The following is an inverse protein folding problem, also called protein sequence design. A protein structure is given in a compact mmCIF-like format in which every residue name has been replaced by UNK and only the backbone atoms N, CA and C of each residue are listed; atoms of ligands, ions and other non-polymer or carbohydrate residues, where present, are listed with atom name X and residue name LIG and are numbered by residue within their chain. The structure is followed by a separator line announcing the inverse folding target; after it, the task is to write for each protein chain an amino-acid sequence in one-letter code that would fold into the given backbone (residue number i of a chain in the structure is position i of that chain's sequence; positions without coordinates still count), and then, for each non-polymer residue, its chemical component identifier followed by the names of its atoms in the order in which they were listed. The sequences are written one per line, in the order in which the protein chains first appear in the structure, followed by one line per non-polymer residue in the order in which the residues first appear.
data_IF_552038087410
#
_entry.id   IF_552038087410
#
_cell.length_a   1.000
_cell.length_b   1.000
_cell.length_c   1.000
_cell.angle_alpha   90.00
_cell.angle_beta   90.00
_cell.angle_gamma   90.00
#
_symmetry.space_group_name_H-M   'P 1'
#
loop_
_entity.id
_entity.type
_entity.pdbx_description
1 polymer ?
#
# COMPACT_ATOMS: atom_id res chain seq x y z
N UNK A 1 14.39 22.12 -30.46
CA UNK A 1 13.07 22.21 -30.15
C UNK A 1 12.42 21.19 -29.86
N UNK A 2 11.79 20.91 -29.09
CA UNK A 2 10.97 19.99 -28.85
C UNK A 2 9.68 19.55 -29.94
N UNK A 3 10.20 18.11 -30.20
CA UNK A 3 9.17 17.79 -31.39
C UNK A 3 7.83 18.06 -30.92
N UNK A 4 6.65 18.12 -31.74
CA UNK A 4 5.46 19.18 -31.35
C UNK A 4 4.75 17.50 -30.52
N UNK A 5 4.51 16.60 -31.64
CA UNK A 5 4.12 15.66 -31.34
C UNK A 5 4.60 14.65 -29.65
N UNK A 6 5.69 14.79 -29.50
CA UNK A 6 6.08 14.60 -28.26
C UNK A 6 5.36 15.33 -26.66
N UNK A 7 5.76 16.39 -26.91
CA UNK A 7 5.24 17.41 -26.10
C UNK A 7 3.66 16.97 -25.72
N UNK A 8 2.46 17.09 -26.85
CA UNK A 8 1.19 17.03 -26.87
C UNK A 8 0.96 15.28 -25.97
N UNK A 9 2.21 14.26 -26.61
CA UNK A 9 1.89 12.80 -25.78
C UNK A 9 2.31 12.88 -24.78
N UNK A 10 3.07 13.46 -24.00
CA UNK A 10 3.22 14.03 -22.49
C UNK A 10 1.86 14.55 -21.46
N UNK A 11 1.94 15.56 -22.85
CA UNK A 11 0.41 16.73 -21.88
C UNK A 11 -0.82 15.34 -21.54
N UNK A 12 -0.82 15.00 -23.19
CA UNK A 12 -1.80 14.00 -22.52
C UNK A 12 -1.84 12.85 -21.57
N UNK A 13 -0.30 11.86 -21.58
CA UNK A 13 -0.42 11.21 -20.56
C UNK A 13 -0.38 11.74 -19.27
N UNK A 14 0.07 12.51 -18.48
CA UNK A 14 -0.28 13.33 -17.70
C UNK A 14 -1.52 13.87 -17.04
N UNK A 15 -2.42 14.16 -18.25
CA UNK A 15 -3.88 13.92 -17.87
C UNK A 15 -4.59 12.92 -17.59
N UNK A 16 -4.09 12.18 -17.49
CA UNK A 16 -4.56 10.64 -17.54
C UNK A 16 -4.07 9.78 -16.14
N UNK A 17 -2.84 9.92 -16.43
CA UNK A 17 -2.36 9.28 -15.38
C UNK A 17 -0.89 10.06 -15.02
N UNK A 18 -1.04 11.65 -13.70
CA UNK A 18 -0.12 12.69 -13.48
C UNK A 18 0.93 11.73 -12.58
N UNK A 19 1.71 11.86 -12.67
CA UNK A 19 2.74 10.91 -12.27
C UNK A 19 4.26 11.79 -12.32
N UNK A 20 5.65 11.56 -11.26
CA UNK A 20 6.64 12.04 -11.59
C UNK A 20 7.52 11.06 -11.68
N UNK A 21 9.26 11.43 -11.88
CA UNK A 21 10.15 10.65 -11.83
C UNK A 21 11.22 11.63 -11.09
N UNK A 22 12.36 10.09 -10.36
CA UNK A 22 13.20 10.19 -9.67
C UNK A 22 14.28 11.60 -10.56
N UNK A 23 14.63 12.21 -9.44
CA UNK A 23 16.14 12.93 -10.33
C UNK A 23 17.19 11.71 -11.16
N UNK A 24 17.03 10.90 -10.44
CA UNK A 24 18.01 9.59 -11.32
C UNK A 24 17.57 9.02 -12.49
N UNK A 25 16.23 9.25 -12.59
CA UNK A 25 15.24 8.50 -13.93
C UNK A 25 15.39 9.71 -14.73
N UNK A 26 15.34 10.97 -14.54
CA UNK A 26 15.38 11.90 -15.15
C UNK A 26 16.69 12.20 -15.89
N UNK A 27 17.97 12.14 -15.16
CA UNK A 27 19.16 12.65 -15.97
C UNK A 27 19.16 11.31 -16.93
N UNK A 28 18.95 10.10 -17.05
CA UNK A 28 18.77 9.08 -17.49
C UNK A 28 17.93 9.22 -19.19
N UNK A 29 16.82 10.41 -18.76
CA UNK A 29 15.82 10.21 -20.13
C UNK A 29 16.69 11.01 -21.07
N UNK A 30 16.35 11.34 -22.42
CA UNK A 30 16.71 12.59 -23.54
C UNK A 30 16.37 14.28 -22.58
N UNK A 31 17.04 14.90 -22.98
CA UNK A 31 17.38 16.53 -21.85
C UNK A 31 15.88 17.18 -21.86
N UNK A 32 15.38 17.01 -23.74
CA UNK A 32 13.99 17.59 -23.61
C UNK A 32 12.91 17.37 -22.56
N UNK A 33 12.72 15.93 -22.63
CA UNK A 33 11.96 15.15 -21.67
C UNK A 33 12.10 15.73 -20.01
N UNK A 34 13.45 15.45 -19.41
CA UNK A 34 13.76 16.18 -18.20
C UNK A 34 13.44 17.02 -17.94
N UNK A 35 13.43 18.03 -19.12
CA UNK A 35 13.30 19.75 -18.97
C UNK A 35 11.77 19.78 -18.74
N UNK A 36 10.94 19.32 -19.52
CA UNK A 36 9.43 18.97 -19.54
C UNK A 36 9.02 18.52 -17.95
N UNK A 37 9.37 17.62 -17.53
CA UNK A 37 8.87 16.91 -16.32
C UNK A 37 9.08 17.55 -15.12
N UNK A 38 10.28 18.69 -15.28
CA UNK A 38 10.86 20.06 -14.30
C UNK A 38 9.90 21.07 -14.53
N UNK A 39 9.04 21.60 -16.06
CA UNK A 39 8.25 22.52 -15.85
C UNK A 39 6.75 22.33 -15.45
N UNK A 40 6.84 20.91 -15.04
CA UNK A 40 5.09 20.52 -14.37
C UNK A 40 6.04 19.28 -13.57
N UNK A 41 5.89 19.99 -12.44
CA UNK A 41 5.90 19.49 -11.49
C UNK A 41 4.58 19.08 -10.91
N UNK A 42 4.68 17.38 -10.15
CA UNK A 42 3.81 17.00 -9.43
C UNK A 42 3.82 17.32 -7.86
N UNK A 43 2.84 17.52 -6.95
CA UNK A 43 2.69 17.22 -5.65
C UNK A 43 2.11 16.43 -5.78
N UNK A 44 3.00 15.52 -4.73
CA UNK A 44 2.45 14.41 -4.41
C UNK A 44 2.04 14.40 -2.97
N UNK A 45 0.75 14.88 -2.53
CA UNK A 45 0.13 15.44 -1.19
C UNK A 45 -0.63 14.19 -0.38
N UNK A 46 0.22 13.28 0.06
CA UNK A 46 -0.73 11.82 1.06
C UNK A 46 0.75 12.23 2.44
N UNK A 47 0.69 13.80 2.96
CA UNK A 47 1.08 13.77 3.81
C UNK A 47 0.80 13.04 4.76
N UNK A 48 -0.33 12.62 5.30
CA UNK A 48 -1.30 12.32 6.04
C UNK A 48 -1.68 11.06 5.99
N UNK A 49 -0.63 9.75 5.10
CA UNK A 49 -1.70 8.63 5.05
C UNK A 49 -1.39 7.37 6.45
N UNK A 50 -0.21 8.07 6.91
CA UNK A 50 0.25 7.62 8.75
C UNK A 50 -1.25 7.60 9.19
N UNK A 51 -1.19 8.68 9.42
CA UNK A 51 -2.59 9.56 10.69
C UNK A 51 -3.72 8.84 10.04
N UNK A 52 -4.10 8.60 8.70
CA UNK A 52 -5.47 8.25 8.64
C UNK A 52 -5.43 6.73 8.67
N UNK A 53 -4.85 6.07 8.53
CA UNK A 53 -4.12 4.28 8.52
C UNK A 53 -4.26 4.14 9.97
N UNK A 54 -3.54 4.79 11.00
CA UNK A 54 -3.95 4.65 12.79
C UNK A 54 -5.40 4.55 12.88
N UNK A 55 -5.78 5.92 12.47
CA UNK A 55 -7.18 6.28 12.90
C UNK A 55 -8.30 5.21 12.57
N UNK A 56 -7.99 4.51 11.33
CA UNK A 56 -8.85 3.32 11.08
C UNK A 56 -8.65 2.28 11.82
N UNK A 57 -7.20 1.42 12.18
CA UNK A 57 -6.51 0.89 12.87
C UNK A 57 -6.91 1.15 14.43
N UNK A 58 -6.96 1.96 14.62
CA UNK A 58 -7.64 2.38 16.35
C UNK A 58 -9.44 1.82 16.38
N UNK A 59 -10.40 2.93 15.23
CA UNK A 59 -11.41 2.50 15.09
C UNK A 59 -12.30 0.85 15.16
N UNK A 60 -11.41 0.02 13.98
CA UNK A 60 -10.86 -1.12 13.89
C UNK A 60 -10.81 -2.05 15.03
N UNK A 61 -9.86 -1.91 15.70
CA UNK A 61 -9.71 -2.30 16.66
C UNK A 61 -10.05 -2.19 18.26
N UNK A 62 -10.72 -1.46 18.16
CA UNK A 62 -11.60 -0.64 19.21
C UNK A 62 -12.88 -1.44 18.86
N UNK A 63 -13.50 -1.24 17.79
CA UNK A 63 -14.91 -1.81 18.06
C UNK A 63 -14.85 -3.89 18.21
N UNK A 64 -13.37 -4.59 17.78
CA UNK A 64 -13.64 -5.77 17.63
C UNK A 64 -13.03 -6.14 18.72
N UNK A 65 -11.89 -5.53 19.85
CA UNK A 65 -11.66 -5.70 20.86
C UNK A 65 -12.51 -6.09 21.70
N UNK A 66 -13.48 -4.72 22.35
CA UNK A 66 -14.52 -4.80 23.16
C UNK A 66 -15.65 -5.65 23.16
N UNK A 67 -15.90 -6.40 22.07
CA UNK A 67 -16.64 -7.65 22.08
C UNK A 67 -15.94 -9.09 22.77
N UNK A 68 -14.54 -9.12 23.10
CA UNK A 68 -13.64 -10.15 23.04
C UNK A 68 -13.08 -10.34 24.66
N UNK A 69 -13.21 -8.76 25.03
CA UNK A 69 -12.66 -8.77 26.09
C UNK A 69 -14.43 -9.26 27.30
N UNK A 70 -15.34 -9.45 26.42
CA UNK A 70 -16.76 -9.56 27.33
C UNK A 70 -17.37 -10.54 26.55
N UNK A 71 -17.00 -11.17 25.88
CA UNK A 71 -17.71 -13.20 25.96
C UNK A 71 -17.29 -13.44 24.57
N UNK A 72 -16.73 -15.14 24.85
CA UNK A 72 -17.23 -16.29 23.63
C UNK A 72 -18.96 -16.63 23.08
N UNK A 73 -20.18 -15.45 23.82
CA UNK A 73 -21.18 -15.90 23.49
C UNK A 73 -21.76 -14.16 22.81
N UNK A 74 -22.38 -13.80 21.69
CA UNK A 74 -23.60 -13.42 21.94
C UNK A 74 -23.16 -12.81 20.15
N UNK A 75 -24.13 -13.44 19.22
CA UNK A 75 -24.02 -13.15 17.72
C UNK A 75 -25.15 -12.29 17.47
N UNK A 76 -25.34 -11.25 18.02
CA UNK A 76 -26.44 -10.09 17.40
C UNK A 76 -25.84 -8.61 17.69
N UNK A 77 -25.90 -8.66 18.38
CA UNK A 77 -24.61 -7.36 18.49
C UNK A 77 -23.37 -7.13 18.14
N UNK A 78 -23.01 -8.12 17.44
CA UNK A 78 -21.59 -7.96 16.73
C UNK A 78 -21.61 -8.00 15.33
N UNK A 79 -23.23 -8.25 14.90
CA UNK A 79 -23.18 -8.24 13.33
C UNK A 79 -23.58 -6.54 12.90
N UNK A 80 -24.09 -5.49 14.08
CA UNK A 80 -24.37 -4.81 13.63
C UNK A 80 -23.34 -3.72 13.12
N UNK A 81 -21.89 -3.92 14.01
CA UNK A 81 -21.06 -3.16 14.24
C UNK A 81 -20.26 -3.61 12.72
N UNK A 82 -20.21 -4.69 12.66
CA UNK A 82 -19.44 -5.28 11.59
C UNK A 82 -19.65 -4.87 10.40
N UNK A 83 -20.99 -4.73 10.13
CA UNK A 83 -21.82 -4.16 8.70
C UNK A 83 -21.23 -2.41 8.69
N UNK A 84 -21.30 -2.20 9.92
CA UNK A 84 -20.80 -0.55 9.85
C UNK A 84 -19.30 -0.67 9.22
N UNK A 85 -18.86 -1.89 9.57
CA UNK A 85 -17.19 -1.60 9.64
C UNK A 85 -16.88 -2.11 8.08
N UNK A 86 -17.78 -2.91 7.66
CA UNK A 86 -17.63 -3.29 6.03
C UNK A 86 -18.13 -2.15 5.84
N UNK A 87 -18.98 -1.53 5.77
CA UNK A 87 -19.37 0.02 5.38
C UNK A 87 -18.75 0.70 4.88
N UNK A 88 -17.60 1.17 6.09
CA UNK A 88 -16.67 2.08 6.12
C UNK A 88 -15.58 1.92 5.30
N UNK A 89 -15.32 0.84 5.47
CA UNK A 89 -13.85 0.47 4.33
C UNK A 89 -14.15 0.21 2.64
N UNK A 90 -15.86 -0.20 2.41
CA UNK A 90 -15.91 -0.52 1.16
C UNK A 90 -16.29 1.06 0.18
N UNK A 91 -16.09 2.06 1.12
CA UNK A 91 -16.50 3.44 0.68
C UNK A 91 -15.53 3.73 -0.58
N UNK A 92 -15.29 4.13 -1.87
CA UNK A 92 -14.55 4.56 -2.46
C UNK A 92 -13.74 5.72 -2.21
N UNK A 93 -13.73 6.35 -1.46
CA UNK A 93 -12.91 7.39 -0.60
C UNK A 93 -12.21 6.67 0.21
N UNK A 94 -12.21 5.92 0.43
CA UNK A 94 -11.73 4.99 1.77
C UNK A 94 -10.71 4.02 1.30
N UNK A 95 -9.43 4.11 1.50
CA UNK A 95 -8.51 3.30 0.24
C UNK A 95 -7.29 2.51 1.72
N UNK A 96 -7.57 2.75 2.74
CA UNK A 96 -6.86 2.13 3.95
C UNK A 96 -7.22 0.88 4.68
N UNK A 97 -7.63 0.67 3.57
CA UNK A 97 -7.81 -1.11 4.38
C UNK A 97 -6.82 -2.03 4.24
N UNK A 98 -5.82 -2.05 3.09
CA UNK A 98 -5.13 -2.60 3.42
C UNK A 98 -3.86 -2.73 3.75
N UNK A 99 -3.99 -1.12 4.20
CA UNK A 99 -3.00 -0.97 5.10
C UNK A 99 -3.16 -0.72 6.35
N UNK A 100 -4.57 -1.20 6.71
CA UNK A 100 -5.13 -1.61 7.83
C UNK A 100 -4.68 -3.01 8.37
N UNK A 101 -4.96 -3.97 7.17
CA UNK A 101 -4.78 -5.44 7.64
C UNK A 101 -3.25 -5.70 7.84
N UNK A 102 -2.65 -4.85 7.01
CA UNK A 102 -0.64 -4.84 7.04
C UNK A 102 -0.17 -4.73 7.95
N UNK A 103 -0.79 -3.70 9.02
CA UNK A 103 -0.63 -3.31 10.31
C UNK A 103 -1.29 -4.25 11.32
N UNK A 104 -2.61 -4.84 11.08
CA UNK A 104 -2.58 -5.82 12.14
C UNK A 104 -1.75 -7.11 12.17
N UNK A 105 -1.25 -7.32 10.85
CA UNK A 105 -0.14 -8.42 10.68
C UNK A 105 0.93 -8.38 11.37
N UNK A 106 1.66 -6.49 11.29
CA UNK A 106 2.69 -6.56 12.01
C UNK A 106 2.55 -5.99 13.69
N UNK A 107 1.75 -5.94 14.08
CA UNK A 107 0.94 -6.24 15.17
C UNK A 107 0.86 -7.23 16.24
N UNK A 108 0.91 -8.24 14.92
CA UNK A 108 0.74 -10.02 15.64
C UNK A 108 -0.62 -10.26 16.41
N UNK A 109 -1.51 -9.46 15.55
CA UNK A 109 -3.03 -9.25 15.73
C UNK A 109 -3.75 -10.58 15.50
N UNK A 110 -4.47 -11.55 16.31
CA UNK A 110 -4.89 -12.68 15.99
C UNK A 110 -6.13 -12.25 14.58
N UNK A 111 -5.62 -12.60 13.89
CA UNK A 111 -5.75 -12.43 12.16
C UNK A 111 -7.25 -12.90 11.72
N UNK A 112 -7.39 -14.12 12.80
CA UNK A 112 -8.63 -15.27 12.49
C UNK A 112 -10.22 -14.34 12.92
N UNK A 113 -9.89 -13.34 13.94
CA UNK A 113 -10.79 -12.49 14.19
C UNK A 113 -11.63 -11.45 13.02
N UNK A 114 -10.42 -11.00 12.55
CA UNK A 114 -10.77 -10.15 11.48
C UNK A 114 -11.12 -10.21 10.20
N UNK A 115 -10.84 -11.35 9.63
CA UNK A 115 -10.68 -12.29 8.21
C UNK A 115 -11.68 -12.31 7.37
N UNK A 116 -12.77 -12.41 8.30
CA UNK A 116 -14.15 -12.59 7.71
C UNK A 116 -14.85 -10.83 7.25
N UNK A 117 -15.26 -10.33 8.05
CA UNK A 117 -15.10 -8.77 7.89
C UNK A 117 -14.13 -8.65 6.78
N UNK A 118 -12.60 -8.57 6.59
CA UNK A 118 -12.31 -8.09 5.69
C UNK A 118 -12.46 -8.96 4.27
N UNK A 119 -13.02 -10.31 3.72
CA UNK A 119 -13.41 -10.92 2.83
C UNK A 119 -14.31 -10.36 2.41
N UNK A 120 -15.35 -9.87 3.63
CA UNK A 120 -16.71 -9.08 3.10
C UNK A 120 -16.58 -7.61 2.45
N UNK A 121 -15.54 -7.16 2.89
CA UNK A 121 -14.87 -6.09 2.64
C UNK A 121 -14.56 -5.85 1.26
N UNK A 122 -13.56 -6.98 0.62
CA UNK A 122 -12.83 -7.14 -0.62
C UNK A 122 -14.07 -7.50 -1.12
N UNK A 123 -14.45 -8.42 -1.07
CA UNK A 123 -16.15 -8.14 -1.84
C UNK A 123 -16.53 -7.42 -2.68
N UNK A 124 -16.47 -6.37 -1.53
CA UNK A 124 -17.83 -5.20 -1.75
C UNK A 124 -16.82 -4.07 -2.81
N UNK A 125 -15.68 -4.08 -2.77
CA UNK A 125 -14.60 -3.42 -2.93
C UNK A 125 -14.62 -3.74 -5.09
N UNK A 126 -14.78 -2.56 -5.75
CA UNK A 126 -14.78 -2.65 -7.16
C UNK A 126 -13.10 -3.06 -7.53
N UNK A 127 -13.13 -3.80 -8.48
CA UNK A 127 -11.44 -4.05 -9.47
C UNK A 127 -11.07 -2.99 -9.67
N UNK A 128 -11.98 -1.80 -10.08
CA UNK A 128 -11.30 -0.22 -9.98
C UNK A 128 -10.76 0.61 -9.14
N UNK A 129 -11.22 -0.04 -7.99
CA UNK A 129 -11.34 0.97 -6.19
C UNK A 129 -9.98 0.03 -5.98
N UNK A 130 -9.50 -1.23 -6.56
CA UNK A 130 -8.22 -2.13 -5.91
C UNK A 130 -6.98 -1.06 -6.44
N UNK A 131 -7.00 -1.07 -8.00
CA UNK A 131 -5.77 -0.05 -7.96
C UNK A 131 -5.41 1.08 -7.37
N UNK A 132 -6.32 2.30 -6.69
CA UNK A 132 -6.14 2.90 -5.86
C UNK A 132 -5.75 2.87 -4.64
N UNK A 133 -6.59 1.57 -3.64
CA UNK A 133 -5.86 0.58 -2.46
C UNK A 133 -4.39 0.53 -3.30
N UNK A 134 -3.92 -0.36 -3.49
CA UNK A 134 -2.39 -0.64 -4.02
C UNK A 134 -1.62 0.00 -4.77
N UNK A 135 -1.86 0.87 -5.58
CA UNK A 135 -0.64 2.22 -6.12
C UNK A 135 -1.19 3.09 -5.33
N UNK A 136 -1.97 3.70 -4.65
CA UNK A 136 -1.82 5.38 -3.77
C UNK A 136 -1.34 5.11 -2.25
N UNK A 137 -1.88 3.93 -2.08
CA UNK A 137 -2.28 3.96 -0.56
C UNK A 137 -1.15 2.71 0.33
N UNK A 138 -1.34 1.56 -0.30
CA UNK A 138 -0.23 0.57 0.33
C UNK A 138 0.80 0.99 -0.02
N UNK A 139 1.45 0.91 -1.16
CA UNK A 139 3.01 1.10 -1.55
C UNK A 139 2.93 2.52 -0.79
N UNK A 140 2.69 3.74 -0.57
CA UNK A 140 2.61 4.39 -0.30
C UNK A 140 2.95 4.96 1.38
N UNK A 141 1.93 4.20 2.10
CA UNK A 141 2.07 3.77 3.26
C UNK A 141 3.55 2.80 3.96
N UNK A 142 3.39 1.44 3.23
CA UNK A 142 4.96 0.70 3.45
C UNK A 142 5.93 1.58 3.17
N UNK A 143 6.44 2.40 1.60
CA UNK A 143 7.20 3.19 1.54
C UNK A 143 7.75 4.30 2.91
N UNK A 144 6.68 4.92 3.51
CA UNK A 144 6.38 5.67 4.80
C UNK A 144 7.02 5.35 5.91
N UNK A 145 6.47 4.25 6.03
CA UNK A 145 7.07 3.36 7.08
C UNK A 145 8.28 3.22 7.18
N UNK A 146 8.99 2.55 6.02
CA UNK A 146 10.21 2.13 5.87
C UNK A 146 11.33 3.03 6.19
N UNK A 147 10.36 4.60 5.24
CA UNK A 147 12.02 5.25 5.26
C UNK A 147 11.65 6.20 6.74
N UNK A 148 10.74 6.29 7.45
CA UNK A 148 10.62 7.37 8.28
C UNK A 148 11.65 7.06 9.57
N UNK A 149 11.69 5.06 9.83
CA UNK A 149 12.02 4.93 10.86
C UNK A 149 13.91 4.96 11.04
N UNK A 150 13.89 5.71 11.74
CA UNK A 150 15.51 5.92 11.89
C UNK A 150 16.42 4.82 11.64
N UNK A 151 16.08 3.61 12.57
CA UNK A 151 17.02 2.73 12.67
C UNK A 151 17.44 1.55 11.97
N UNK A 152 16.43 1.44 10.94
CA UNK A 152 16.02 0.37 9.99
C UNK A 152 16.78 -1.01 10.03
N UNK A 153 16.19 -1.51 11.24
CA UNK A 153 17.11 -2.58 11.84
C UNK A 153 16.59 -3.82 11.21
N UNK A 154 17.04 -4.93 11.17
CA UNK A 154 17.24 -6.01 9.97
C UNK A 154 16.12 -6.78 10.46
N UNK A 155 15.35 -6.53 11.85
CA UNK A 155 14.33 -7.02 12.01
C UNK A 155 13.19 -6.06 12.15
N UNK A 156 12.64 -5.20 11.86
CA UNK A 156 11.88 -4.28 10.91
C UNK A 156 11.74 -4.46 10.00
N UNK A 157 12.81 -4.47 9.30
CA UNK A 157 12.82 -4.72 7.39
C UNK A 157 11.70 -6.03 7.15
N UNK A 158 12.67 -7.20 8.17
CA UNK A 158 11.78 -8.26 7.90
C UNK A 158 10.51 -8.64 8.16
N UNK A 159 10.21 -7.82 9.43
CA UNK A 159 8.86 -8.28 9.55
C UNK A 159 7.95 -7.20 8.78
N UNK A 160 8.29 -6.47 7.84
CA UNK A 160 7.34 -5.74 7.26
C UNK A 160 7.09 -7.03 6.05
N UNK A 161 8.63 -7.28 5.68
CA UNK A 161 8.63 -8.44 4.64
C UNK A 161 7.54 -9.71 4.95
N UNK A 162 7.95 -10.11 5.45
CA UNK A 162 6.72 -11.50 6.09
C UNK A 162 6.07 -11.03 6.18
N UNK A 163 5.05 -9.97 6.43
CA UNK A 163 3.59 -9.16 6.93
C UNK A 163 2.97 -9.16 5.38
N UNK A 164 4.13 -8.91 4.52
CA UNK A 164 3.24 -8.63 3.17
C UNK A 164 3.60 -9.76 1.95
N UNK A 165 4.40 -10.27 2.84
CA UNK A 165 4.73 -12.13 1.95
C UNK A 165 3.22 -12.97 2.81
N UNK A 166 2.80 -12.74 4.10
CA UNK A 166 1.67 -13.39 4.33
C UNK A 166 0.40 -13.21 3.83
N UNK A 167 0.47 -11.41 3.30
CA UNK A 167 -1.17 -11.48 2.62
C UNK A 167 -1.13 -11.80 1.25
N UNK A 168 0.33 -11.89 0.84
CA UNK A 168 0.31 -12.44 -0.83
C UNK A 168 0.24 -13.54 -1.07
N UNK A 169 0.84 -14.63 0.05
CA UNK A 169 0.36 -16.12 -0.43
C UNK A 169 -0.64 -16.93 0.43
N UNK A 170 -0.62 -16.40 1.57
CA UNK A 170 -1.54 -17.22 2.44
C UNK A 170 -3.30 -16.92 2.53
N UNK A 171 -3.01 -15.47 2.67
CA UNK A 171 -4.53 -14.48 2.28
C UNK A 171 -4.45 -14.35 0.71
N UNK A 172 -4.00 -14.28 -0.22
CA UNK A 172 -3.91 -13.86 -1.45
C UNK A 172 -4.68 -13.03 -1.78
N UNK A 173 -4.68 -12.24 -0.42
CA UNK A 173 -5.22 -10.52 -0.45
C UNK A 173 -4.61 -9.74 -1.78
N UNK A 174 -3.38 -9.57 -1.97
CA UNK A 174 -2.18 -8.88 -2.51
C UNK A 174 -1.74 -9.57 -3.92
N UNK A 175 -1.74 -9.48 -5.41
CA UNK A 175 -1.14 -9.36 -5.92
C UNK A 175 0.29 -9.48 -5.41
N UNK A 176 1.27 -9.69 -5.60
CA UNK A 176 3.21 -9.97 -5.15
C UNK A 176 3.61 -9.09 -6.59
N UNK A 177 3.78 -9.25 -7.91
CA UNK A 177 3.87 -8.67 -8.46
C UNK A 177 3.85 -7.14 -9.15
N UNK A 178 2.08 -7.66 -8.67
CA UNK A 178 1.75 -5.75 -8.66
C UNK A 178 2.60 -4.61 -7.74
N UNK A 179 2.34 -5.57 -6.57
CA UNK A 179 2.78 -4.24 -5.39
C UNK A 179 4.33 -4.17 -5.75
N UNK A 180 5.09 -5.32 -5.79
CA UNK A 180 6.57 -4.97 -6.28
C UNK A 180 6.89 -3.76 -7.38
N UNK A 181 6.18 -3.65 -9.17
CA UNK A 181 5.99 -2.61 -9.98
C UNK A 181 5.81 -2.02 -9.24
N UNK A 182 4.91 -1.70 -8.45
CA UNK A 182 4.38 -0.13 -8.26
C UNK A 182 5.26 0.30 -7.35
N UNK A 183 6.34 -0.46 -6.09
CA UNK A 183 7.09 -0.11 -5.65
C UNK A 183 8.22 0.27 -6.24
N UNK A 184 8.72 -0.02 -7.32
CA UNK A 184 10.03 0.46 -8.06
C UNK A 184 9.65 1.47 -8.83
N UNK A 185 8.18 1.73 -9.83
CA UNK A 185 7.58 2.61 -10.74
C UNK A 185 7.77 4.00 -9.67
N UNK A 186 8.12 4.21 -8.49
CA UNK A 186 8.11 5.35 -7.53
C UNK A 186 8.99 6.33 -8.04
N UNK A 187 9.01 7.73 -7.96
CA UNK A 187 9.35 8.76 -7.87
C UNK A 187 10.12 8.79 -6.71
N UNK A 188 11.66 7.70 -5.91
CA UNK A 188 12.46 7.66 -5.02
C UNK A 188 13.17 8.46 -5.47
N UNK A 189 13.77 9.56 -4.28
CA UNK A 189 15.07 9.99 -3.99
C UNK A 189 16.31 8.85 -3.71
N UNK A 190 17.49 9.15 -3.97
CA UNK A 190 18.48 8.37 -4.21
C UNK A 190 18.52 7.73 -2.81
N UNK A 191 18.26 8.60 -1.69
CA UNK A 191 18.46 8.11 -0.11
C UNK A 191 17.62 6.71 0.20
N UNK A 192 16.17 6.81 -0.47
CA UNK A 192 15.45 5.99 -0.10
C UNK A 192 14.91 5.11 -1.12
N UNK A 193 15.81 4.60 -2.41
CA UNK A 193 15.78 3.89 -3.14
C UNK A 193 16.38 2.62 -2.70
N UNK A 194 17.42 2.42 -1.46
CA UNK A 194 17.91 1.21 -0.89
C UNK A 194 16.99 0.68 -0.24
N UNK A 195 16.17 1.18 0.45
CA UNK A 195 15.15 0.81 1.41
C UNK A 195 14.02 -0.03 0.44
N UNK A 196 13.36 0.26 -0.86
CA UNK A 196 12.85 -1.08 -1.48
C UNK A 196 13.37 -2.10 -1.83
N UNK A 197 15.04 -1.61 -2.17
CA UNK A 197 15.24 -3.21 -2.75
C UNK A 197 15.96 -4.09 -1.92
N UNK A 198 16.18 -3.20 -0.11
CA UNK A 198 16.18 -4.26 0.52
C UNK A 198 14.82 -4.93 1.19
N UNK A 199 14.04 -4.26 1.17
CA UNK A 199 12.48 -4.94 1.48
C UNK A 199 12.35 -5.83 0.12
N UNK A 200 12.87 -5.75 -1.07
CA UNK A 200 12.33 -6.93 -2.38
C UNK A 200 13.66 -7.61 -1.70
N UNK A 201 14.88 -7.77 -1.24
CA UNK A 201 15.43 -9.06 -0.73
C UNK A 201 14.80 -9.79 0.02
N UNK A 202 14.13 -8.90 1.33
CA UNK A 202 13.71 -9.76 2.56
C UNK A 202 12.49 -10.19 2.14
N UNK A 203 11.79 -9.98 1.15
CA UNK A 203 10.61 -10.43 0.58
C UNK A 203 10.92 -11.90 -0.47
N UNK A 204 12.58 -11.80 -1.47
CA UNK A 204 12.12 -13.36 -1.77
C UNK A 204 12.67 -14.34 -0.89
N UNK A 205 13.65 -13.65 0.35
CA UNK A 205 14.46 -15.00 0.79
C UNK A 205 13.65 -15.17 1.69
N UNK A 206 12.35 -14.43 2.41
CA UNK A 206 11.06 -15.15 2.84
C UNK A 206 10.65 -16.27 2.48
N UNK A 207 10.47 -16.28 0.99
CA UNK A 207 9.71 -17.43 0.32
C UNK A 207 10.04 -17.67 -0.85
N UNK A 208 11.24 -18.20 -0.49
CA UNK A 208 11.74 -18.82 -2.07
C UNK A 208 11.02 -19.72 -2.84
N UNK A 209 10.18 -20.60 -2.00
CA UNK A 209 9.36 -21.62 -2.62
C UNK A 209 8.15 -20.74 -3.41
N UNK A 210 7.67 -19.82 -3.01
CA UNK A 210 6.76 -19.16 -4.04
C UNK A 210 7.08 -18.81 -5.24
N UNK A 211 8.64 -18.10 -5.56
CA UNK A 211 8.99 -17.59 -6.44
C UNK A 211 9.65 -17.99 -7.50
N UNK A 212 9.88 -19.73 -6.74
CA UNK A 212 10.04 -20.42 -7.76
C UNK A 212 9.22 -21.17 -9.26
N UNK A 213 7.88 -20.81 -8.27
CA UNK A 213 6.32 -21.34 -8.88
C UNK A 213 5.69 -20.32 -9.67
N UNK A 214 5.66 -19.09 -9.56
CA UNK A 214 5.41 -17.95 -10.71
C UNK A 214 6.62 -18.19 -12.22
#
# INVERSE_FOLDING_TARGET
MPVPWCTDFLTHIMQITPHAWSASTLEAMPTFMAEWYHAHPINDAYRDIRARVDDDYKKLTSRILFYFDLFVYIDSASCANEQEIVKHFSQPNNTTCFCVFLKLTIEDRPLRFYINTFYEIFKNLLIRSMNAHYHHTLAKYILREITLQQNHSQTFMQKYADAVVLMATRYNIIQFDRLLLILFLRPLDESKTPYVLILFYFMINSNVGFFLKC
#
